data_IF_572424531509
#
_entry.id   IF_572424531509
#
_cell.length_a   1.000
_cell.length_b   1.000
_cell.length_c   1.000
_cell.angle_alpha   90.00
_cell.angle_beta   90.00
_cell.angle_gamma   90.00
#
_symmetry.space_group_name_H-M   'P 1'
#
loop_
_entity.id
_entity.type
_entity.pdbx_description
1 polymer ?
#
# COMPACT_ATOMS: atom_id res chain seq x y z
N UNK A 1 -20.10 -15.80 -15.64
CA UNK A 1 -18.99 -15.10 -15.45
C UNK A 1 -19.64 -13.48 -14.51
N UNK A 2 -20.01 -13.59 -13.22
CA UNK A 2 -20.27 -12.93 -11.87
C UNK A 2 -20.36 -11.52 -11.79
N UNK A 3 -20.96 -11.17 -12.35
CA UNK A 3 -20.90 -9.81 -11.88
C UNK A 3 -21.07 -9.68 -10.29
N UNK A 4 -19.75 -8.73 -10.24
CA UNK A 4 -19.96 -8.32 -8.30
C UNK A 4 -18.73 -8.93 -7.89
N UNK A 5 -17.79 -9.10 -8.61
CA UNK A 5 -15.83 -9.30 -8.32
C UNK A 5 -16.00 -7.41 -8.20
N UNK A 6 -16.28 -7.64 -6.06
CA UNK A 6 -15.49 -6.16 -6.00
C UNK A 6 -14.39 -5.57 -6.51
N UNK A 7 -14.57 -4.54 -7.20
CA UNK A 7 -13.45 -3.74 -8.01
C UNK A 7 -11.91 -3.96 -6.82
N UNK A 8 -11.01 -4.47 -7.44
CA UNK A 8 -9.75 -4.43 -6.49
C UNK A 8 -9.03 -3.72 -6.77
N UNK A 9 -8.91 -2.76 -5.75
CA UNK A 9 -7.91 -1.89 -6.04
C UNK A 9 -6.39 -2.59 -5.37
N UNK A 10 -5.31 -2.08 -5.50
CA UNK A 10 -4.23 -1.95 -4.48
C UNK A 10 -3.22 -0.27 -5.16
N UNK A 11 -2.45 -0.46 -3.93
CA UNK A 11 -1.49 0.16 -3.84
C UNK A 11 -0.12 0.33 -3.57
N UNK A 12 1.28 -0.17 -4.12
CA UNK A 12 2.49 0.02 -3.77
C UNK A 12 2.90 1.07 -2.86
N UNK A 13 3.45 0.71 -1.00
CA UNK A 13 4.22 2.33 -0.94
C UNK A 13 5.79 2.09 -0.96
N UNK A 14 6.62 2.56 -0.91
CA UNK A 14 7.84 2.31 -0.67
C UNK A 14 8.16 3.41 -0.05
N UNK A 15 9.57 3.87 0.74
CA UNK A 15 10.20 4.69 1.94
C UNK A 15 11.17 4.07 2.16
N UNK A 16 12.36 5.23 1.85
CA UNK A 16 13.76 5.07 2.35
C UNK A 16 13.66 5.94 3.68
N UNK A 17 13.71 5.76 4.83
CA UNK A 17 14.52 6.81 5.75
C UNK A 17 15.24 7.97 5.97
N UNK A 18 16.17 7.37 4.98
CA UNK A 18 17.62 8.16 4.94
C UNK A 18 17.14 9.05 3.63
N UNK A 19 16.46 9.50 2.85
CA UNK A 19 15.86 9.62 1.61
C UNK A 19 15.19 10.74 1.37
N UNK A 20 14.26 9.91 1.89
CA UNK A 20 12.52 9.99 1.38
C UNK A 20 12.11 10.75 2.58
N UNK A 21 10.90 11.72 2.59
CA UNK A 21 10.42 12.75 3.85
C UNK A 21 9.31 12.12 4.37
N UNK A 22 8.76 11.48 3.19
CA UNK A 22 7.57 10.47 3.73
C UNK A 22 7.51 9.45 2.64
N UNK A 23 6.60 8.24 3.16
CA UNK A 23 6.21 6.78 1.93
C UNK A 23 5.65 7.98 0.53
N UNK A 24 6.37 7.10 -0.59
CA UNK A 24 5.37 7.64 -1.66
C UNK A 24 5.38 6.18 -2.42
N UNK A 25 3.90 6.42 -3.34
CA UNK A 25 2.88 5.31 -4.17
C UNK A 25 4.23 5.09 -4.75
N UNK A 26 4.75 3.90 -5.59
CA UNK A 26 5.50 3.06 -6.26
C UNK A 26 4.78 2.28 -7.15
N UNK A 27 3.65 2.14 -7.10
CA UNK A 27 2.88 1.48 -7.90
C UNK A 27 1.35 1.05 -7.40
N UNK A 28 -0.05 1.53 -8.62
CA UNK A 28 -1.46 1.71 -8.41
C UNK A 28 -2.10 0.87 -9.50
N UNK A 29 -3.13 0.84 -9.23
CA UNK A 29 -4.08 0.31 -9.99
C UNK A 29 -5.66 -0.28 -9.64
N UNK A 30 -6.28 -0.67 -10.65
CA UNK A 30 -7.70 -1.43 -10.87
C UNK A 30 -7.50 -2.74 -11.23
N UNK A 31 -8.57 -3.33 -10.33
CA UNK A 31 -9.46 -4.64 -11.49
C UNK A 31 -7.51 -5.50 -11.44
N UNK A 32 -7.73 -5.81 -13.06
CA UNK A 32 -6.96 -6.57 -13.29
C UNK A 32 -5.44 -6.06 -13.02
N UNK A 33 -5.20 -4.72 -13.02
CA UNK A 33 -3.73 -4.19 -12.51
C UNK A 33 -3.43 -4.66 -11.41
N UNK A 34 -4.93 -4.54 -10.47
CA UNK A 34 -4.35 -4.50 -8.94
C UNK A 34 -4.02 -5.55 -8.45
N UNK A 35 -4.83 -6.99 -9.11
CA UNK A 35 -4.61 -8.43 -9.13
C UNK A 35 -2.79 -8.87 -9.45
N UNK A 36 -2.37 -8.06 -10.43
CA UNK A 36 -1.11 -8.36 -11.17
C UNK A 36 -0.25 -7.68 -9.75
N UNK A 37 -0.63 -6.29 -9.22
CA UNK A 37 0.33 -5.93 -8.19
C UNK A 37 0.36 -6.79 -6.67
N UNK A 38 -0.79 -7.27 -6.52
CA UNK A 38 -1.29 -8.11 -5.27
C UNK A 38 -0.16 -9.75 -5.42
N UNK A 39 -0.25 -9.91 -6.63
CA UNK A 39 0.50 -11.39 -6.87
C UNK A 39 1.93 -11.21 -6.99
N UNK A 40 2.46 -10.27 -7.72
CA UNK A 40 4.08 -9.15 -7.68
C UNK A 40 4.13 -9.54 -5.92
N UNK A 41 3.09 -8.54 -5.35
CA UNK A 41 3.59 -8.28 -3.66
C UNK A 41 3.92 -9.90 -2.85
N UNK A 42 3.39 -10.82 -3.18
CA UNK A 42 2.92 -12.35 -2.77
C UNK A 42 4.55 -12.95 -3.14
N UNK A 43 4.99 -12.79 -4.50
CA UNK A 43 5.85 -13.22 -4.60
C UNK A 43 7.14 -12.92 -4.07
N UNK A 44 6.94 -11.58 -4.21
CA UNK A 44 8.24 -10.45 -3.77
C UNK A 44 8.00 -10.97 -1.67
N UNK A 45 7.47 -11.62 -1.14
CA UNK A 45 6.96 -11.44 0.35
C UNK A 45 6.87 -10.10 1.28
N UNK A 46 6.34 -9.05 0.11
CA UNK A 46 5.70 -7.64 0.58
C UNK A 46 4.45 -8.14 1.17
N UNK A 47 4.56 -7.56 2.52
CA UNK A 47 3.37 -7.67 3.16
C UNK A 47 1.87 -7.22 2.43
N UNK A 48 1.00 -7.46 2.55
CA UNK A 48 -0.26 -6.91 2.41
C UNK A 48 -1.10 -6.65 3.21
N UNK A 49 -1.69 -5.64 3.28
CA UNK A 49 -2.95 -4.98 4.31
C UNK A 49 -3.89 -4.41 3.51
N UNK A 50 -4.97 -4.84 3.80
CA UNK A 50 -6.67 -4.47 3.29
C UNK A 50 -6.80 -3.36 4.09
N UNK A 51 -7.09 -2.39 3.20
CA UNK A 51 -7.89 -1.21 3.80
C UNK A 51 -8.70 -0.29 2.63
N UNK A 52 -9.90 -0.50 2.57
CA UNK A 52 -10.81 0.07 1.24
C UNK A 52 -10.13 1.76 1.72
N UNK A 53 -10.30 2.22 2.89
CA UNK A 53 -10.25 3.82 2.31
C UNK A 53 -8.66 4.29 2.38
N UNK A 54 -8.01 3.68 2.60
CA UNK A 54 -6.40 4.12 2.20
C UNK A 54 -6.27 3.91 0.88
N UNK A 55 -7.04 2.88 0.58
CA UNK A 55 -6.16 2.08 -0.91
C UNK A 55 -6.85 3.26 -1.90
N UNK A 56 -8.38 3.69 -1.84
CA UNK A 56 -8.96 4.84 -2.07
C UNK A 56 -8.53 6.29 -1.99
N UNK A 57 -7.67 6.39 -1.28
CA UNK A 57 -7.39 7.77 -0.82
C UNK A 57 -6.01 7.79 -1.93
N UNK A 58 -4.51 6.93 -1.76
CA UNK A 58 -4.02 6.37 -2.02
C UNK A 58 -3.55 6.25 -3.78
N UNK A 59 -5.33 5.58 -4.36
CA UNK A 59 -4.99 5.95 -5.84
C UNK A 59 -5.48 7.52 -6.34
N UNK A 60 -5.45 8.40 -5.30
CA UNK A 60 -5.60 9.78 -5.74
C UNK A 60 -4.45 10.26 -6.66
N UNK A 61 -3.05 9.80 -6.05
CA UNK A 61 -1.82 10.19 -6.18
C UNK A 61 -1.38 9.95 -7.06
N UNK A 62 -0.58 10.69 -7.78
CA UNK A 62 0.32 10.37 -8.92
C UNK A 62 1.74 9.14 -8.66
N UNK A 63 2.07 8.50 -9.79
CA UNK A 63 2.89 7.83 -9.29
C UNK A 63 4.63 8.44 -9.09
N UNK A 64 4.87 7.68 -8.19
CA UNK A 64 6.31 8.50 -7.16
C UNK A 64 5.60 9.94 -6.30
N UNK A 65 4.49 10.43 -6.37
CA UNK A 65 3.89 11.25 -5.13
C UNK A 65 4.36 10.61 -3.78
N UNK A 66 4.64 11.96 -3.44
CA UNK A 66 4.86 11.53 -1.49
C UNK A 66 3.35 11.58 -0.76
N UNK A 67 3.37 10.91 -0.24
CA UNK A 67 1.60 10.58 0.55
C UNK A 67 1.37 12.08 0.98
N UNK A 68 0.60 12.31 1.31
CA UNK A 68 0.17 14.30 2.02
C UNK A 68 0.00 13.79 3.56
N UNK A 69 0.06 14.91 4.20
CA UNK A 69 -0.09 14.66 5.66
C UNK A 69 -1.14 14.05 5.92
N UNK A 70 -2.30 14.54 5.55
CA UNK A 70 -3.26 13.41 6.35
C UNK A 70 -3.55 12.00 6.30
N UNK A 71 -2.63 11.04 5.14
CA UNK A 71 -2.65 10.24 5.08
C UNK A 71 -1.06 9.57 6.13
N UNK A 72 -0.18 10.30 6.84
CA UNK A 72 0.74 9.93 7.53
C UNK A 72 0.26 9.36 8.80
N UNK A 73 -1.03 9.29 9.30
CA UNK A 73 -1.22 8.41 10.60
C UNK A 73 -1.81 7.28 9.97
N UNK A 74 -2.88 6.85 8.93
CA UNK A 74 -3.28 5.98 8.62
C UNK A 74 -1.72 4.67 8.36
N UNK A 75 -0.66 5.18 7.17
CA UNK A 75 0.21 4.88 6.73
C UNK A 75 1.42 4.47 7.77
N UNK A 76 1.56 5.26 8.91
CA UNK A 76 2.56 5.16 10.34
C UNK A 76 1.68 4.02 10.76
N UNK A 77 0.69 3.94 11.65
CA UNK A 77 0.29 2.88 12.32
C UNK A 77 0.59 1.20 11.23
N UNK A 78 0.62 1.42 10.31
CA UNK A 78 1.08 0.27 9.12
C UNK A 78 2.32 -0.43 9.26
N UNK A 79 3.46 0.80 8.80
CA UNK A 79 4.63 0.69 9.36
C UNK A 79 4.87 0.25 10.51
N UNK A 80 4.57 0.88 11.88
CA UNK A 80 5.01 0.39 12.89
C UNK A 80 4.11 -1.09 13.31
N UNK A 81 2.83 -1.96 12.74
CA UNK A 81 2.39 -2.99 13.04
C UNK A 81 3.60 -3.51 12.23
N UNK A 82 4.25 -3.44 11.23
CA UNK A 82 5.48 -4.00 10.35
C UNK A 82 6.72 -4.20 10.90
N UNK A 83 6.57 -3.51 11.78
CA UNK A 83 8.46 -3.73 12.42
C UNK A 83 8.06 -4.32 13.47
N UNK A 84 6.78 -4.72 14.68
CA UNK A 84 6.95 -5.37 15.59
C UNK A 84 6.91 -6.77 14.88
N UNK A 85 6.07 -7.20 14.25
CA UNK A 85 6.48 -8.31 13.28
C UNK A 85 7.85 -8.76 13.08
N UNK A 86 8.32 -7.75 12.67
CA UNK A 86 9.91 -8.09 12.15
C UNK A 86 10.73 -8.55 13.10
N UNK A 87 10.39 -7.79 14.56
CA UNK A 87 11.06 -7.80 15.66
C UNK A 87 10.54 -8.67 16.49
N UNK A 88 9.48 -9.74 16.18
CA UNK A 88 8.83 -10.59 17.06
C UNK A 88 8.70 -10.23 18.58
N UNK A 89 8.29 -8.64 18.62
CA UNK A 89 7.96 -8.26 20.01
C UNK A 89 6.81 -8.93 20.56
N UNK A 90 6.33 -9.79 20.97
CA UNK A 90 5.06 -9.82 21.46
C UNK A 90 4.77 -8.94 22.89
#
# INVERSE_FOLDING_TARGET
>A
MNAFDKRKKAAALSYNPEKDNAPRVGAFGEDFLARRIIEVAKEANIPIVEDAALVSALLTLELGEEIPVDLYEAVARILAFLYKLDKGDE
#
